data_IF_580414109462
#
_entry.id   IF_580414109462
#
_cell.length_a   1.000
_cell.length_b   1.000
_cell.length_c   1.000
_cell.angle_alpha   90.00
_cell.angle_beta   90.00
_cell.angle_gamma   90.00
#
_symmetry.space_group_name_H-M   'P 1'
#
loop_
_entity.id
_entity.type
_entity.pdbx_description
1 polymer ?
#
# COMPACT_ATOMS: atom_id res chain seq x y z
N UNK A 1 -13.54 63.72 -26.09
CA UNK A 1 -12.81 64.23 -26.89
C UNK A 1 -11.50 64.13 -26.43
N UNK A 2 -10.46 62.92 -26.68
CA UNK A 2 -9.15 63.25 -28.13
C UNK A 2 -8.70 64.77 -27.92
N UNK A 3 -7.00 64.48 -27.57
CA UNK A 3 -6.37 63.56 -27.89
C UNK A 3 -4.67 63.85 -26.68
N UNK A 4 -3.73 63.35 -26.75
CA UNK A 4 -3.24 62.44 -27.05
C UNK A 4 -1.97 61.41 -26.04
N UNK A 5 -0.88 60.99 -26.80
CA UNK A 5 0.17 60.20 -26.08
C UNK A 5 1.57 60.87 -26.24
N UNK A 6 2.72 61.14 -24.98
CA UNK A 6 3.98 60.12 -25.71
C UNK A 6 4.71 58.99 -24.70
N UNK A 7 5.19 58.27 -25.10
CA UNK A 7 6.76 57.92 -24.76
C UNK A 7 6.26 56.44 -24.09
N UNK A 8 6.55 55.26 -24.73
CA UNK A 8 7.82 54.61 -25.11
C UNK A 8 8.77 54.03 -23.52
N UNK A 9 8.50 52.83 -23.27
CA UNK A 9 9.50 51.85 -23.62
C UNK A 9 9.14 50.41 -22.93
N UNK A 10 9.07 49.50 -23.90
CA UNK A 10 8.84 47.50 -23.42
C UNK A 10 10.36 47.17 -23.72
N UNK A 11 11.29 47.29 -23.66
CA UNK A 11 12.72 46.13 -24.11
C UNK A 11 12.01 44.82 -24.23
N UNK A 12 12.18 44.25 -24.97
CA UNK A 12 11.61 42.84 -25.44
C UNK A 12 13.12 42.04 -24.95
N UNK A 13 13.22 41.65 -23.78
CA UNK A 13 14.31 40.84 -23.60
C UNK A 13 13.94 38.91 -24.49
N UNK A 14 14.77 39.13 -25.48
CA UNK A 14 14.47 38.08 -26.23
C UNK A 14 14.84 36.90 -25.51
N UNK A 15 14.65 35.61 -25.03
CA UNK A 15 14.98 34.68 -24.18
C UNK A 15 15.44 33.86 -25.43
N UNK A 16 16.86 33.16 -25.52
CA UNK A 16 17.44 32.48 -25.89
C UNK A 16 17.07 31.04 -25.91
N UNK A 17 16.63 30.62 -26.94
CA UNK A 17 15.95 28.71 -26.86
C UNK A 17 17.20 27.95 -26.06
N UNK A 18 16.90 26.89 -25.40
CA UNK A 18 16.99 26.20 -24.44
C UNK A 18 17.89 25.02 -24.93
N UNK A 19 18.21 25.16 -25.76
CA UNK A 19 19.10 24.12 -27.01
C UNK A 19 20.74 23.98 -26.68
N UNK A 20 21.20 25.18 -26.51
CA UNK A 20 22.29 25.84 -26.38
C UNK A 20 23.16 25.78 -24.87
N UNK A 21 22.46 25.32 -23.58
CA UNK A 21 23.12 25.74 -22.62
C UNK A 21 23.91 24.32 -22.44
N UNK A 22 25.83 24.72 -22.35
CA UNK A 22 26.71 23.58 -21.94
C UNK A 22 26.50 22.71 -20.69
N UNK A 23 26.01 21.53 -20.63
CA UNK A 23 25.80 20.91 -19.54
C UNK A 23 27.11 20.85 -18.64
N UNK A 24 26.98 21.06 -17.11
CA UNK A 24 28.10 20.97 -16.14
C UNK A 24 28.32 19.87 -16.18
N UNK A 25 29.74 19.52 -15.97
CA UNK A 25 30.46 18.23 -15.66
C UNK A 25 29.98 17.84 -14.34
N UNK A 26 30.53 16.65 -13.66
CA UNK A 26 30.11 16.07 -12.64
C UNK A 26 31.15 16.65 -11.61
N UNK A 27 31.47 17.13 -11.08
CA UNK A 27 32.04 17.90 -9.84
C UNK A 27 32.25 16.62 -9.08
N UNK A 28 33.32 15.36 -8.69
CA UNK A 28 33.60 14.47 -7.71
C UNK A 28 34.20 14.77 -6.75
N UNK A 29 33.42 16.13 -5.71
CA UNK A 29 33.91 16.02 -4.52
C UNK A 29 32.97 15.76 -3.54
N UNK A 30 31.44 15.56 -3.72
CA UNK A 30 30.52 15.20 -2.93
C UNK A 30 30.81 13.41 -2.05
N UNK A 31 31.95 12.92 -2.34
CA UNK A 31 31.85 11.52 -1.99
C UNK A 31 32.68 11.07 -1.42
N UNK A 32 33.50 11.74 -0.54
CA UNK A 32 34.72 11.43 -0.01
C UNK A 32 34.13 10.86 1.91
N UNK A 33 32.36 12.09 2.07
CA UNK A 33 32.54 11.85 3.41
C UNK A 33 31.73 10.53 3.79
N UNK A 34 31.12 9.90 2.94
CA UNK A 34 29.97 8.80 2.94
C UNK A 34 30.69 7.07 3.42
N UNK A 35 32.09 7.56 3.23
CA UNK A 35 32.61 6.58 3.56
C UNK A 35 33.00 6.17 4.92
N UNK A 36 33.54 7.37 5.17
CA UNK A 36 33.74 7.30 6.36
C UNK A 36 32.85 7.02 7.89
N UNK A 37 31.74 7.64 7.83
CA UNK A 37 30.84 7.34 8.57
C UNK A 37 30.18 5.67 8.51
N UNK A 38 30.34 4.89 7.63
CA UNK A 38 29.73 3.64 7.56
C UNK A 38 30.72 2.36 7.99
N UNK A 39 32.09 2.55 8.45
CA UNK A 39 33.33 1.84 9.07
C UNK A 39 33.38 1.65 10.68
N UNK A 40 33.41 3.15 10.93
CA UNK A 40 33.13 3.03 12.17
C UNK A 40 32.14 3.50 13.08
N UNK A 41 30.99 2.46 12.62
CA UNK A 41 29.99 2.09 13.46
C UNK A 41 30.14 0.19 14.05
N UNK A 42 30.71 -0.08 13.17
CA UNK A 42 31.48 -1.87 13.39
C UNK A 42 31.82 -1.86 14.58
N UNK A 43 32.15 -1.47 15.31
CA UNK A 43 32.95 -1.69 16.50
C UNK A 43 32.41 -1.38 17.94
N UNK A 44 31.35 -2.70 18.50
CA UNK A 44 31.36 -2.89 19.88
C UNK A 44 30.26 -2.33 20.20
N UNK A 45 29.03 -3.14 20.96
CA UNK A 45 28.13 -3.25 22.13
C UNK A 45 27.96 -4.55 22.28
N UNK A 46 28.16 -5.81 22.87
CA UNK A 46 28.02 -6.67 23.25
C UNK A 46 26.41 -7.30 24.26
N UNK A 47 26.03 -8.47 23.97
CA UNK A 47 25.13 -8.95 24.65
C UNK A 47 23.73 -8.68 24.77
N UNK A 48 22.66 -9.61 25.19
CA UNK A 48 22.79 -11.26 25.10
C UNK A 48 22.16 -12.10 23.79
N UNK A 49 22.55 -13.18 23.88
CA UNK A 49 22.33 -13.87 22.43
C UNK A 49 20.67 -14.32 22.98
N UNK A 50 19.40 -13.72 22.06
CA UNK A 50 18.46 -14.27 21.24
C UNK A 50 18.84 -14.62 20.32
N UNK A 51 18.49 -16.87 19.54
CA UNK A 51 18.75 -17.19 18.47
C UNK A 51 17.89 -17.00 17.28
N UNK A 52 17.70 -15.75 16.75
CA UNK A 52 17.13 -15.81 15.77
C UNK A 52 17.60 -16.88 14.56
N UNK A 53 16.98 -18.02 14.26
CA UNK A 53 16.77 -19.10 13.67
C UNK A 53 16.59 -18.42 12.29
N UNK A 54 17.30 -18.13 11.39
CA UNK A 54 16.60 -17.72 9.74
C UNK A 54 15.93 -18.38 9.36
N UNK A 55 14.50 -17.89 10.24
CA UNK A 55 13.17 -18.76 9.25
C UNK A 55 12.46 -18.04 8.30
N UNK A 56 13.58 -18.72 7.48
CA UNK A 56 13.34 -18.43 5.54
C UNK A 56 11.60 -18.45 5.15
N UNK A 57 11.64 -17.16 4.93
CA UNK A 57 9.98 -16.95 4.69
C UNK A 57 9.39 -17.57 3.89
N UNK A 58 8.24 -18.14 4.33
CA UNK A 58 7.72 -19.15 3.97
C UNK A 58 6.63 -18.56 2.74
N UNK A 59 6.86 -19.00 1.32
CA UNK A 59 5.94 -18.28 -0.01
C UNK A 59 5.24 -19.39 0.05
N UNK A 60 3.60 -20.03 0.39
CA UNK A 60 3.00 -20.58 0.47
C UNK A 60 1.56 -20.36 0.60
N UNK A 61 0.76 -21.28 0.62
CA UNK A 61 -0.39 -21.04 1.19
C UNK A 61 -0.50 -21.18 2.63
N UNK A 62 -1.56 -20.29 3.41
CA UNK A 62 -1.49 -20.36 4.81
C UNK A 62 -2.41 -21.50 5.17
N UNK A 63 -1.74 -22.32 6.72
CA UNK A 63 -2.16 -23.97 7.13
C UNK A 63 -3.30 -22.95 8.07
N UNK A 64 -4.50 -23.97 8.35
CA UNK A 64 -5.26 -23.56 9.83
C UNK A 64 -4.27 -23.70 10.80
N UNK A 65 -2.69 -24.02 11.37
CA UNK A 65 -2.24 -23.69 12.51
C UNK A 65 -1.49 -22.60 12.90
N UNK A 66 -1.27 -21.98 11.17
CA UNK A 66 -0.25 -20.48 11.09
C UNK A 66 -1.56 -19.70 11.63
N UNK A 67 -2.84 -20.04 10.77
CA UNK A 67 -4.07 -18.85 10.96
C UNK A 67 -4.54 -19.12 12.37
N UNK A 68 -4.14 -20.27 13.04
CA UNK A 68 -4.49 -20.08 14.47
C UNK A 68 -3.22 -19.42 15.42
N UNK A 69 -2.36 -19.83 15.08
CA UNK A 69 -1.13 -18.84 15.45
C UNK A 69 -1.25 -17.10 15.26
N UNK A 70 -2.30 -16.82 14.11
CA UNK A 70 -1.75 -15.10 14.24
C UNK A 70 -3.18 -15.10 14.81
N UNK A 71 -4.62 -15.29 14.93
CA UNK A 71 -5.74 -15.10 15.74
C UNK A 71 -5.44 -15.18 16.88
N UNK A 72 -4.00 -16.15 18.18
CA UNK A 72 -3.85 -16.06 19.57
C UNK A 72 -3.13 -14.87 18.98
N UNK A 73 -1.91 -14.78 18.91
CA UNK A 73 -1.20 -13.57 18.62
C UNK A 73 -1.78 -12.40 18.74
N UNK A 74 -2.72 -12.15 17.44
CA UNK A 74 -3.30 -10.57 17.49
C UNK A 74 -4.38 -10.77 18.61
N UNK A 75 -4.96 -11.40 19.25
CA UNK A 75 -5.87 -11.79 20.56
C UNK A 75 -4.72 -10.87 21.93
N UNK A 76 -4.01 -11.50 21.82
CA UNK A 76 -2.80 -11.13 23.15
C UNK A 76 -2.19 -9.71 22.98
N UNK A 77 -2.13 -9.34 21.53
CA UNK A 77 -1.69 -8.26 21.25
C UNK A 77 -2.73 -6.76 21.48
N UNK A 78 -2.93 -5.93 22.58
CA UNK A 78 -3.27 -4.66 22.45
C UNK A 78 -2.66 -3.21 22.63
N UNK A 79 -2.05 -2.57 21.80
CA UNK A 79 -2.59 -2.13 20.52
C UNK A 79 -1.94 -3.34 19.18
N UNK A 80 -2.35 -3.51 18.54
CA UNK A 80 -1.89 -4.79 17.37
C UNK A 80 -0.53 -3.94 16.84
N UNK A 81 0.80 -4.72 17.23
CA UNK A 81 2.11 -4.18 16.78
C UNK A 81 2.11 -5.37 15.74
N UNK A 82 2.53 -5.64 14.39
CA UNK A 82 2.13 -6.87 12.99
C UNK A 82 3.50 -7.02 13.40
N UNK A 83 4.51 -6.46 13.70
CA UNK A 83 6.31 -7.35 13.90
C UNK A 83 5.98 -7.97 15.29
N UNK A 84 5.66 -8.38 16.46
CA UNK A 84 5.29 -8.60 17.47
C UNK A 84 4.81 -10.16 17.22
N UNK A 85 3.60 -9.59 16.26
CA UNK A 85 2.64 -10.50 15.60
C UNK A 85 3.19 -11.74 14.82
N UNK A 86 4.67 -11.13 14.18
CA UNK A 86 5.33 -12.03 12.89
C UNK A 86 6.10 -12.66 13.95
N UNK A 87 6.47 -12.40 15.00
CA UNK A 87 7.22 -13.53 16.00
C UNK A 87 7.05 -14.75 16.60
N UNK A 88 5.01 -14.08 16.70
CA UNK A 88 4.42 -15.12 16.65
C UNK A 88 4.06 -16.57 16.22
N UNK A 89 4.57 -15.93 14.63
CA UNK A 89 4.02 -16.74 13.38
C UNK A 89 5.49 -17.33 12.46
N UNK A 90 5.48 -18.48 13.02
CA UNK A 90 7.23 -18.69 11.93
C UNK A 90 7.16 -18.92 10.88
N UNK A 91 8.07 -17.93 9.77
CA UNK A 91 8.57 -18.07 8.76
C UNK A 91 7.33 -17.09 7.96
N UNK A 92 6.46 -16.52 8.61
CA UNK A 92 5.64 -15.37 8.04
C UNK A 92 6.34 -14.10 8.45
N UNK A 93 6.27 -12.81 7.82
CA UNK A 93 6.59 -11.48 7.99
C UNK A 93 4.75 -10.67 8.65
N UNK A 94 5.25 -9.26 9.23
CA UNK A 94 4.44 -8.55 9.67
C UNK A 94 3.36 -8.21 8.54
N UNK A 95 3.87 -7.82 7.45
CA UNK A 95 2.91 -7.96 6.09
C UNK A 95 1.80 -8.84 5.79
N UNK A 96 2.93 -10.00 5.62
CA UNK A 96 1.90 -11.47 5.29
C UNK A 96 0.80 -11.34 6.63
N UNK A 97 1.01 -11.08 7.61
CA UNK A 97 0.45 -11.42 8.85
C UNK A 97 -0.94 -10.78 8.86
N UNK A 98 -0.79 -9.13 8.92
CA UNK A 98 -1.64 -7.83 8.27
C UNK A 98 -2.68 -7.89 7.92
N UNK A 99 -1.76 -8.50 6.39
CA UNK A 99 -3.35 -9.02 4.95
C UNK A 99 -4.07 -10.01 5.60
N UNK A 100 -3.21 -11.30 5.76
CA UNK A 100 -4.00 -12.58 6.38
C UNK A 100 -5.33 -11.95 7.27
N UNK A 101 -4.95 -11.59 7.86
CA UNK A 101 -6.04 -10.24 9.13
C UNK A 101 -6.90 -10.03 8.23
N UNK A 102 -6.71 -8.85 8.13
CA UNK A 102 -7.43 -7.80 7.63
C UNK A 102 -8.46 -8.39 6.35
N UNK A 103 -7.81 -9.53 5.55
CA UNK A 103 -8.87 -10.02 4.24
C UNK A 103 -9.20 -11.57 4.94
N UNK A 104 -8.67 -12.13 5.76
CA UNK A 104 -9.31 -13.47 5.89
C UNK A 104 -10.23 -14.01 7.58
N UNK A 105 -9.21 -13.25 7.98
CA UNK A 105 -9.47 -14.05 10.08
C UNK A 105 -10.17 -13.07 11.03
N UNK A 106 -9.98 -11.80 10.10
CA UNK A 106 -11.05 -10.61 11.06
C UNK A 106 -12.05 -10.76 11.70
N UNK A 107 -12.60 -10.44 12.55
CA UNK A 107 -13.91 -11.34 13.24
C UNK A 107 -14.99 -10.45 12.16
N UNK A 108 -15.33 -9.64 11.84
CA UNK A 108 -15.97 -8.38 10.51
C UNK A 108 -16.11 -9.44 9.85
N UNK A 109 -15.36 -9.94 9.23
CA UNK A 109 -15.69 -10.48 7.90
C UNK A 109 -16.82 -11.72 7.27
N UNK A 110 -17.86 -11.31 6.93
CA UNK A 110 -18.23 -12.20 6.72
C UNK A 110 -17.80 -13.14 5.57
N UNK A 111 -17.91 -14.64 6.00
CA UNK A 111 -18.30 -15.50 5.13
C UNK A 111 -19.33 -16.28 4.78
N UNK A 112 -20.53 -15.81 4.70
CA UNK A 112 -21.95 -16.17 4.20
C UNK A 112 -21.79 -15.46 2.56
N UNK A 113 -22.78 -16.48 2.08
CA UNK A 113 -23.35 -16.08 0.56
C UNK A 113 -23.57 -14.60 0.54
N UNK A 114 -23.63 -13.81 -0.51
CA UNK A 114 -23.82 -12.51 -0.67
C UNK A 114 -25.36 -12.31 -0.37
N UNK A 115 -25.86 -11.14 -0.07
CA UNK A 115 -27.33 -11.62 0.11
C UNK A 115 -27.98 -10.07 -1.40
N UNK A 116 -29.25 -10.62 -1.51
CA UNK A 116 -29.75 -9.73 -2.57
C UNK A 116 -29.70 -8.29 -2.56
N UNK A 117 -30.17 -7.85 -1.36
CA UNK A 117 -29.54 -6.02 -0.95
C UNK A 117 -28.39 -6.19 -1.35
N UNK A 118 -26.71 -6.95 -0.99
CA UNK A 118 -25.57 -6.40 -1.23
C UNK A 118 -25.74 -6.62 -2.53
N UNK A 119 -26.73 -7.50 -3.39
CA UNK A 119 -25.96 -7.61 -5.08
C UNK A 119 -26.56 -6.19 -5.36
N UNK A 120 -27.82 -5.79 -5.34
CA UNK A 120 -28.14 -4.85 -5.89
C UNK A 120 -27.76 -3.29 -5.18
N UNK A 121 -27.16 -2.99 -4.03
CA UNK A 121 -25.63 -2.33 -4.21
C UNK A 121 -24.52 -2.30 -4.79
N UNK A 122 -24.24 -3.57 -4.88
CA UNK A 122 -23.06 -3.97 -6.00
C UNK A 122 -23.12 -3.05 -7.32
N UNK A 123 -24.54 -3.65 -7.89
CA UNK A 123 -25.20 -3.48 -9.13
C UNK A 123 -25.15 -1.97 -9.59
N UNK A 124 -25.84 -1.06 -8.24
CA UNK A 124 -26.11 0.45 -8.40
C UNK A 124 -24.70 1.04 -8.36
N UNK A 125 -24.09 0.72 -7.46
CA UNK A 125 -22.98 1.42 -7.30
C UNK A 125 -22.10 1.30 -8.20
N UNK A 126 -21.78 0.24 -8.66
CA UNK A 126 -20.92 -0.27 -10.13
C UNK A 126 -20.95 0.86 -11.47
N UNK A 127 -22.75 0.60 -11.53
CA UNK A 127 -23.33 1.53 -12.41
C UNK A 127 -23.04 3.09 -12.51
N UNK A 128 -22.54 3.27 -11.12
CA UNK A 128 -22.58 5.07 -11.05
C UNK A 128 -20.76 5.40 -11.00
N UNK A 129 -20.16 4.36 -10.74
CA UNK A 129 -18.89 5.25 -10.21
C UNK A 129 -17.64 3.69 -10.95
N UNK A 130 -18.22 2.75 -11.93
CA UNK A 130 -17.51 1.55 -12.08
C UNK A 130 -16.71 1.02 -11.02
N UNK A 131 -15.63 0.11 -12.03
CA UNK A 131 -15.12 -0.33 -10.87
C UNK A 131 -13.96 0.00 -9.97
N UNK A 132 -14.85 0.58 -8.70
CA UNK A 132 -13.89 1.12 -7.63
C UNK A 132 -14.31 0.35 -6.28
N UNK A 133 -13.64 -0.86 -6.77
CA UNK A 133 -14.06 -1.80 -5.48
C UNK A 133 -14.10 -1.86 -4.03
N UNK A 134 -13.22 -0.93 -3.59
CA UNK A 134 -12.80 -0.35 -2.26
C UNK A 134 -13.79 0.89 -2.19
N UNK A 135 -14.59 1.65 -3.44
CA UNK A 135 -15.28 2.43 -2.44
C UNK A 135 -16.74 2.06 -2.36
N UNK A 136 -17.11 0.79 -3.14
CA UNK A 136 -18.03 -0.19 -3.23
C UNK A 136 -18.28 -0.96 -1.90
N UNK A 137 -16.95 -1.79 -1.48
CA UNK A 137 -16.63 -2.36 -0.22
C UNK A 137 -17.36 -1.35 0.98
N UNK A 138 -16.49 -0.63 1.27
CA UNK A 138 -17.11 0.54 2.21
C UNK A 138 -18.28 0.72 2.71
N UNK A 139 -19.35 0.17 1.78
CA UNK A 139 -20.82 0.54 1.70
C UNK A 139 -21.26 -0.98 2.06
N UNK A 140 -20.64 -1.89 2.24
CA UNK A 140 -21.30 -3.26 2.60
C UNK A 140 -20.39 -3.79 3.64
N UNK A 141 -20.56 -3.52 5.02
CA UNK A 141 -20.12 -4.19 6.41
C UNK A 141 -19.87 -5.43 6.39
N UNK A 142 -18.38 -6.10 6.53
CA UNK A 142 -18.15 -7.53 6.51
C UNK A 142 -17.76 -7.51 5.32
N UNK A 143 -17.52 -7.12 3.95
CA UNK A 143 -17.38 -7.50 2.80
C UNK A 143 -16.07 -6.55 2.12
N UNK A 144 -14.75 -7.39 2.08
CA UNK A 144 -13.71 -6.45 1.40
C UNK A 144 -13.80 -6.33 -0.13
N UNK A 145 -12.94 -5.88 -0.62
CA UNK A 145 -13.06 -5.42 -2.10
C UNK A 145 -12.58 -6.16 -3.33
N UNK A 146 -12.22 -7.04 -2.28
CA UNK A 146 -11.66 -8.50 -3.02
C UNK A 146 -13.23 -9.33 -3.36
N UNK A 147 -14.24 -9.18 -2.12
CA UNK A 147 -14.96 -10.10 -2.16
C UNK A 147 -16.23 -9.27 -3.29
N UNK A 148 -16.47 -8.21 -3.29
CA UNK A 148 -17.26 -7.20 -4.23
C UNK A 148 -16.28 -7.50 -5.45
N UNK A 149 -15.46 -7.30 -6.08
CA UNK A 149 -15.15 -7.36 -7.11
C UNK A 149 -14.97 -8.96 -7.92
N UNK A 150 -14.46 -10.24 -6.84
CA UNK A 150 -15.18 -11.19 -7.11
C UNK A 150 -16.57 -11.39 -7.49
N UNK A 151 -17.52 -11.04 -6.29
CA UNK A 151 -19.17 -11.36 -6.97
C UNK A 151 -19.37 -10.76 -8.20
N UNK A 152 -18.88 -9.80 -8.10
CA UNK A 152 -19.00 -8.95 -9.67
C UNK A 152 -18.25 -10.06 -11.07
N UNK A 153 -17.60 -10.69 -10.96
CA UNK A 153 -16.81 -11.21 -12.13
C UNK A 153 -17.45 -12.77 -12.21
N UNK A 154 -17.79 -13.41 -10.98
CA UNK A 154 -18.48 -14.78 -10.84
C UNK A 154 -19.91 -14.68 -11.38
N UNK A 155 -20.90 -13.84 -11.18
CA UNK A 155 -22.15 -13.41 -11.17
C UNK A 155 -22.75 -12.30 -11.36
N UNK A 156 -22.44 -11.17 -10.73
CA UNK A 156 -23.25 -10.42 -11.39
C UNK A 156 -22.86 -9.38 -12.68
N UNK A 157 -21.88 -9.31 -12.74
CA UNK A 157 -21.83 -8.84 -14.77
C UNK A 157 -22.10 -10.18 -15.86
N UNK A 158 -22.60 -10.97 -16.07
CA UNK A 158 -23.40 -12.14 -16.69
C UNK A 158 -24.89 -11.50 -16.50
N UNK A 159 -25.90 -11.13 -15.16
CA UNK A 159 -26.82 -11.00 -14.70
C UNK A 159 -27.29 -9.62 -15.73
N UNK A 160 -26.15 -8.79 -15.58
CA UNK A 160 -26.56 -7.48 -16.40
C UNK A 160 -25.86 -7.30 -17.45
N UNK A 161 -26.50 -7.40 -18.52
CA UNK A 161 -25.99 -7.48 -19.73
C UNK A 161 -25.93 -6.05 -20.88
N UNK A 162 -26.32 -4.92 -19.64
CA UNK A 162 -26.08 -3.76 -20.24
C UNK A 162 -25.12 -2.93 -19.35
#
# INVERSE_FOLDING_TARGET
>A
MMLETPSQMKSFFHLPSILDLPLPAPETQFLQGAKKFLEESLTENQSPQSRTEETKVVKGLWSAEEDKLLVAAVNECHPIVWDVVAEKVPGRNAIQCRERWRYRLAPDLKKSKFETWEDQLILSEQRRIGNKWTLIANKLPGRTACAVKNRWYSVLRNLNPF
#
